data_IF_896153739340
#
_entry.id   IF_896153739340
#
_cell.length_a   1.000
_cell.length_b   1.000
_cell.length_c   1.000
_cell.angle_alpha   90.00
_cell.angle_beta   90.00
_cell.angle_gamma   90.00
#
_symmetry.space_group_name_H-M   'P 1'
#
loop_
_entity.id
_entity.type
_entity.pdbx_description
1 polymer ?
#
# COMPACT_ATOMS: atom_id res chain seq x y z
N UNK A 1 47.66 6.96 20.39
CA UNK A 1 46.90 6.28 18.67
C UNK A 1 45.68 5.73 19.34
N UNK A 2 44.58 5.45 20.20
CA UNK A 2 44.10 4.28 20.51
C UNK A 2 42.91 4.89 20.90
N UNK A 3 42.90 6.13 21.39
CA UNK A 3 41.17 6.98 21.63
C UNK A 3 39.99 7.49 20.52
N UNK A 4 40.61 7.34 19.66
CA UNK A 4 39.73 7.99 18.40
C UNK A 4 38.58 7.19 17.99
N UNK A 5 38.67 5.85 18.09
CA UNK A 5 37.58 4.73 17.73
C UNK A 5 36.46 5.05 18.22
N UNK A 6 36.16 5.53 19.15
CA UNK A 6 35.19 5.35 20.26
C UNK A 6 34.41 6.40 20.31
N UNK A 7 34.57 7.82 19.62
CA UNK A 7 33.54 8.49 19.59
C UNK A 7 32.89 8.75 17.87
N UNK A 8 33.17 7.99 17.15
CA UNK A 8 31.96 7.90 15.95
C UNK A 8 30.94 6.94 15.75
N UNK A 9 30.94 6.10 16.96
CA UNK A 9 30.02 5.15 16.71
C UNK A 9 28.55 5.81 17.54
N UNK A 10 28.74 7.10 18.27
CA UNK A 10 27.49 7.80 18.97
C UNK A 10 26.78 8.59 18.15
N UNK A 11 26.93 8.93 17.04
CA UNK A 11 26.54 10.01 16.39
C UNK A 11 25.37 9.41 14.93
N UNK A 12 25.61 8.20 14.91
CA UNK A 12 24.11 7.58 13.85
C UNK A 12 22.80 7.02 13.98
N UNK A 13 22.32 7.50 15.53
CA UNK A 13 21.13 6.70 15.47
C UNK A 13 20.06 7.90 14.64
N UNK A 14 19.99 7.74 13.37
CA UNK A 14 18.80 8.76 12.92
C UNK A 14 17.50 7.66 13.02
N UNK A 15 16.95 7.74 14.38
CA UNK A 15 15.60 7.36 14.33
C UNK A 15 14.75 7.75 13.16
N UNK A 16 15.06 7.02 12.30
CA UNK A 16 13.46 7.56 11.09
C UNK A 16 12.41 7.26 11.99
N UNK A 17 11.90 8.28 13.02
CA UNK A 17 10.46 8.62 13.42
C UNK A 17 9.88 8.55 12.45
N UNK A 18 9.15 7.09 11.89
CA UNK A 18 7.80 7.09 12.17
C UNK A 18 6.52 7.53 11.96
N UNK A 19 6.85 9.16 11.48
CA UNK A 19 5.65 10.03 11.56
C UNK A 19 4.34 9.25 11.36
N UNK A 20 3.60 9.11 12.84
CA UNK A 20 1.90 8.66 12.43
C UNK A 20 1.46 9.45 11.72
N UNK A 21 1.37 8.69 10.78
CA UNK A 21 0.02 9.82 9.98
C UNK A 21 -1.25 9.95 10.42
N UNK A 22 -1.72 10.57 10.65
CA UNK A 22 -3.33 10.12 11.11
C UNK A 22 -4.07 9.81 10.66
N UNK A 23 -4.70 8.92 10.93
CA UNK A 23 -6.08 8.37 10.24
C UNK A 23 -7.08 9.62 9.58
N UNK A 24 -7.69 9.12 9.12
CA UNK A 24 -9.16 9.81 8.01
C UNK A 24 -10.27 9.07 8.92
N UNK A 25 -10.88 9.45 9.36
CA UNK A 25 -12.19 9.25 10.46
C UNK A 25 -13.79 9.02 9.67
N UNK A 26 -14.16 8.51 9.65
CA UNK A 26 -15.90 8.16 8.91
C UNK A 26 -16.56 9.19 9.61
N UNK A 27 -16.39 9.76 10.89
CA UNK A 27 -17.02 10.52 11.09
C UNK A 27 -17.10 12.25 11.06
N UNK A 28 -16.11 12.04 10.51
CA UNK A 28 -15.89 13.54 9.88
C UNK A 28 -17.06 14.10 8.88
N UNK A 29 -17.52 15.17 8.94
CA UNK A 29 -18.50 16.15 8.11
C UNK A 29 -17.50 15.93 6.78
N UNK A 30 -18.89 16.11 5.14
CA UNK A 30 -18.10 15.61 4.32
C UNK A 30 -16.27 17.34 3.92
N UNK A 31 -16.96 17.63 4.47
CA UNK A 31 -15.62 18.67 4.41
C UNK A 31 -14.52 18.80 4.77
N UNK A 32 -14.35 18.18 6.33
CA UNK A 32 -13.18 17.77 7.14
C UNK A 32 -12.97 17.00 6.33
N UNK A 33 -13.24 15.34 6.15
CA UNK A 33 -13.30 14.12 5.25
C UNK A 33 -12.44 14.80 4.23
N UNK A 34 -12.44 15.51 3.37
CA UNK A 34 -11.71 15.76 1.83
C UNK A 34 -10.97 16.67 2.93
N UNK A 35 -10.74 17.21 3.21
CA UNK A 35 -9.23 18.01 3.62
C UNK A 35 -8.44 17.13 3.94
N UNK A 36 -8.97 16.23 4.91
CA UNK A 36 -7.83 15.03 5.91
C UNK A 36 -7.36 14.32 4.82
N UNK A 37 -8.41 14.17 3.93
CA UNK A 37 -7.85 12.95 2.50
C UNK A 37 -7.05 13.68 1.76
N UNK A 38 -6.86 14.90 1.57
CA UNK A 38 -6.29 15.37 0.74
C UNK A 38 -4.18 16.14 1.15
N UNK A 39 -4.70 15.88 2.75
CA UNK A 39 -3.78 16.10 3.41
C UNK A 39 -2.99 14.84 3.84
N UNK A 40 -3.07 13.39 3.70
CA UNK A 40 -3.25 12.16 3.28
C UNK A 40 -2.43 12.10 2.15
N UNK A 41 -3.13 12.27 1.11
CA UNK A 41 -2.89 12.19 0.02
C UNK A 41 -1.32 12.81 -0.55
N UNK A 42 -1.27 14.27 0.51
CA UNK A 42 -0.18 15.24 0.30
C UNK A 42 1.24 14.20 0.92
N UNK A 43 0.85 13.50 2.04
CA UNK A 43 1.95 13.30 2.69
C UNK A 43 2.16 11.56 2.02
N UNK A 44 1.66 11.27 1.27
CA UNK A 44 2.01 9.68 0.39
C UNK A 44 2.67 10.21 -1.02
N UNK A 45 2.88 11.58 -0.98
CA UNK A 45 4.00 12.16 -2.04
C UNK A 45 5.47 11.48 -2.07
N UNK A 46 5.89 10.84 -2.74
CA UNK A 46 7.19 10.35 -2.96
C UNK A 46 7.48 9.34 -1.79
N UNK A 47 6.53 8.92 -1.09
CA UNK A 47 6.57 7.50 -0.35
C UNK A 47 6.32 6.52 -0.97
N UNK A 48 6.81 5.52 -0.25
CA UNK A 48 6.28 4.03 -0.19
C UNK A 48 5.52 3.72 0.78
N UNK A 49 4.15 2.87 0.61
CA UNK A 49 3.41 2.01 0.87
C UNK A 49 3.38 0.69 0.73
N UNK A 50 3.76 0.36 2.31
CA UNK A 50 3.92 -1.63 2.07
C UNK A 50 2.44 -1.98 2.73
N UNK A 51 2.27 -3.32 2.35
CA UNK A 51 1.22 -3.70 2.51
C UNK A 51 2.01 -5.37 2.14
N UNK A 52 1.07 -5.91 4.02
CA UNK A 52 0.86 -7.20 3.79
C UNK A 52 -0.08 -7.96 2.92
N UNK A 53 0.50 -8.46 1.81
CA UNK A 53 -1.09 -9.62 1.27
C UNK A 53 -1.16 -11.05 1.70
N UNK A 54 -2.55 -11.76 2.18
CA UNK A 54 -2.82 -12.80 2.81
C UNK A 54 -3.38 -13.36 1.47
N UNK A 55 -2.97 -14.46 1.49
CA UNK A 55 -3.85 -15.40 0.21
C UNK A 55 -4.89 -16.12 0.46
N UNK A 56 -6.11 -16.95 -0.15
CA UNK A 56 -7.00 -17.28 0.20
C UNK A 56 -7.66 -18.07 1.78
N UNK A 57 -6.13 -18.57 2.21
CA UNK A 57 -6.08 -19.17 3.41
C UNK A 57 -5.45 -18.18 4.60
N UNK A 58 -5.61 -16.92 4.52
CA UNK A 58 -5.16 -16.05 5.14
C UNK A 58 -3.27 -16.43 5.70
N UNK A 59 -2.54 -16.98 4.82
CA UNK A 59 -1.39 -17.28 4.67
C UNK A 59 -0.36 -15.88 4.01
N UNK A 60 0.54 -15.20 4.37
CA UNK A 60 1.44 -14.68 3.12
C UNK A 60 1.32 -15.08 1.75
N UNK A 61 1.18 -14.34 0.99
CA UNK A 61 0.82 -14.49 -0.41
C UNK A 61 2.63 -13.85 -1.04
N UNK A 62 3.48 -15.27 -0.79
CA UNK A 62 4.91 -15.00 -0.84
C UNK A 62 5.28 -15.02 -2.56
N UNK A 63 5.91 -14.02 -2.88
CA UNK A 63 6.93 -14.11 -4.33
C UNK A 63 5.90 -14.77 -5.53
N UNK A 64 4.74 -13.61 -5.35
CA UNK A 64 3.59 -13.97 -6.14
C UNK A 64 3.37 -12.78 -6.72
N UNK A 65 2.89 -12.94 -8.47
CA UNK A 65 2.56 -12.52 -9.40
C UNK A 65 1.20 -11.27 -8.97
N UNK A 66 1.47 -10.02 -9.11
CA UNK A 66 0.64 -9.07 -8.67
C UNK A 66 0.76 -7.80 -9.88
N UNK A 67 -0.96 -7.73 -9.94
CA UNK A 67 -1.35 -6.95 -10.49
C UNK A 67 -1.74 -5.36 -9.94
N UNK A 68 -1.11 -4.45 -10.35
CA UNK A 68 -1.58 -3.17 -9.10
C UNK A 68 -2.24 -2.02 -10.00
N UNK A 69 -3.08 -1.41 -9.80
CA UNK A 69 -4.24 -0.37 -10.30
C UNK A 69 -4.20 0.81 -9.33
N UNK A 70 -3.79 1.64 -9.66
CA UNK A 70 -3.93 2.76 -8.37
C UNK A 70 -4.49 4.30 -9.01
N UNK A 71 -5.72 4.96 -8.59
CA UNK A 71 -6.96 5.39 -9.08
C UNK A 71 -7.02 5.22 -10.22
N UNK A 72 -7.65 3.92 -10.65
CA UNK A 72 -8.11 3.61 -11.53
C UNK A 72 -7.66 3.93 -13.63
N UNK A 73 -6.48 3.98 -13.46
CA UNK A 73 -5.72 4.76 -14.71
C UNK A 73 -5.10 3.10 -15.18
N UNK A 74 -5.56 3.39 -16.27
CA UNK A 74 -5.57 2.53 -17.82
C UNK A 74 -4.35 1.32 -17.67
N UNK A 75 -3.05 1.52 -17.22
CA UNK A 75 -2.39 0.20 -17.22
C UNK A 75 -2.30 0.10 -16.11
N UNK A 76 -2.20 -1.48 -15.57
CA UNK A 76 -1.97 -1.86 -14.03
C UNK A 76 -0.09 -1.99 -14.45
N UNK A 77 0.11 -1.92 -13.20
CA UNK A 77 1.82 -2.06 -13.03
C UNK A 77 1.65 -3.24 -12.55
N UNK A 78 2.92 -4.44 -13.08
CA UNK A 78 3.69 -5.69 -12.77
C UNK A 78 4.35 -5.39 -11.62
N UNK A 79 3.95 -6.23 -10.43
CA UNK A 79 4.90 -6.48 -9.71
C UNK A 79 4.76 -7.81 -9.20
N UNK A 80 5.45 -7.81 -7.92
CA UNK A 80 5.66 -8.82 -6.98
C UNK A 80 5.53 -8.69 -5.73
N UNK A 81 5.24 -9.73 -4.54
CA UNK A 81 5.53 -9.67 -3.59
C UNK A 81 6.60 -10.21 -3.11
N UNK A 82 7.51 -9.84 -2.14
CA UNK A 82 8.40 -10.58 -1.19
C UNK A 82 8.27 -12.03 -0.61
N UNK A 83 9.78 -11.94 -0.16
CA UNK A 83 9.31 -13.36 0.32
C UNK A 83 8.65 -13.37 1.98
N UNK A 84 8.25 -12.53 2.11
CA UNK A 84 7.65 -12.37 3.59
C UNK A 84 6.29 -11.96 3.24
N UNK A 85 5.55 -11.51 1.92
CA UNK A 85 4.01 -11.42 1.09
C UNK A 85 3.92 -10.25 1.21
N UNK A 86 4.92 -9.19 1.73
CA UNK A 86 4.59 -7.70 1.70
C UNK A 86 4.99 -7.17 -0.06
N UNK A 87 3.97 -6.33 -0.38
CA UNK A 87 4.24 -5.28 -1.48
C UNK A 87 4.47 -3.89 -1.10
N UNK A 88 4.89 -3.78 -1.99
CA UNK A 88 5.71 -1.93 -2.08
C UNK A 88 5.48 -1.45 -2.95
N UNK A 89 4.52 0.26 -2.66
CA UNK A 89 3.82 0.74 -3.94
C UNK A 89 4.35 2.14 -3.51
N UNK A 90 5.07 2.83 -4.79
CA UNK A 90 5.86 4.13 -4.64
C UNK A 90 5.09 4.96 -5.26
N UNK A 91 4.09 5.90 -4.66
CA UNK A 91 3.64 7.21 -4.68
C UNK A 91 4.72 8.50 -5.65
N UNK A 92 5.09 8.03 -6.86
CA UNK A 92 5.42 9.12 -7.83
C UNK A 92 4.51 10.62 -7.46
N UNK A 93 4.44 11.59 -7.24
CA UNK A 93 4.10 12.63 -7.80
C UNK A 93 3.44 12.88 -8.58
N UNK A 94 3.46 12.34 -10.08
CA UNK A 94 2.37 12.39 -11.35
C UNK A 94 1.37 11.35 -10.71
N UNK A 95 1.59 10.10 -10.11
CA UNK A 95 0.86 9.30 -9.32
C UNK A 95 -0.52 10.48 -8.51
N UNK A 96 0.17 10.81 -7.46
CA UNK A 96 -0.36 11.64 -6.62
C UNK A 96 -1.58 12.52 -7.12
N UNK A 97 -1.01 13.62 -7.97
CA UNK A 97 -1.46 14.42 -8.88
C UNK A 97 -3.24 14.10 -9.99
N UNK A 98 -2.88 12.67 -10.52
CA UNK A 98 -3.81 12.61 -11.23
C UNK A 98 -5.09 11.17 -10.57
N UNK A 99 -4.66 11.42 -8.83
CA UNK A 99 -5.77 10.70 -7.65
C UNK A 99 -6.51 11.53 -7.95
N UNK A 100 -7.51 11.47 -7.41
CA UNK A 100 -8.60 12.51 -6.28
C UNK A 100 -8.29 11.93 -4.99
N UNK A 101 -8.80 13.01 -4.56
CA UNK A 101 -8.48 12.84 -2.65
C UNK A 101 -8.34 11.55 -2.35
N UNK A 102 -9.24 10.58 -2.28
CA UNK A 102 -9.44 9.01 -1.82
C UNK A 102 -8.67 8.35 -2.90
N UNK A 103 -7.31 8.01 -2.73
CA UNK A 103 -6.61 6.77 -3.47
C UNK A 103 -7.40 5.32 -2.70
N UNK A 104 -7.57 5.08 -4.07
CA UNK A 104 -8.02 3.48 -4.42
C UNK A 104 -6.49 3.23 -4.98
N UNK A 105 -6.35 1.25 -4.58
CA UNK A 105 -5.46 0.82 -5.32
C UNK A 105 -6.29 -0.55 -5.54
N UNK A 106 -6.40 -1.31 -7.13
CA UNK A 106 -6.99 -2.55 -7.07
C UNK A 106 -5.87 -3.36 -6.88
N UNK A 107 -5.57 -4.33 -5.98
CA UNK A 107 -4.47 -5.37 -6.43
C UNK A 107 -5.56 -6.68 -6.81
N UNK A 108 -4.57 -7.53 -8.04
CA UNK A 108 -5.16 -8.63 -8.55
C UNK A 108 -3.88 -9.36 -9.16
N UNK A 109 -4.21 -10.85 -8.46
CA UNK A 109 -3.31 -11.76 -8.31
C UNK A 109 -2.96 -12.39 -10.23
N UNK A 110 -1.99 -12.96 -10.27
CA UNK A 110 -1.71 -13.69 -11.75
C UNK A 110 -3.14 -14.92 -11.52
N UNK A 111 -3.23 -15.59 -12.67
CA UNK A 111 -4.29 -16.22 -12.99
C UNK A 111 -4.47 -17.91 -12.44
N UNK A 112 -5.19 -18.27 -11.99
CA UNK A 112 -5.30 -19.68 -11.27
C UNK A 112 -5.44 -19.40 -9.88
N UNK A 113 -5.72 -18.55 -9.43
CA UNK A 113 -5.72 -18.36 -7.86
C UNK A 113 -7.23 -18.69 -7.34
N UNK A 114 -8.01 -18.56 -8.18
CA UNK A 114 -9.64 -18.77 -8.07
C UNK A 114 -10.21 -19.65 -9.26
N UNK A 115 -10.95 -20.11 -8.61
CA UNK A 115 -11.96 -21.31 -9.78
C UNK A 115 -11.70 -21.08 -11.29
N UNK A 116 -11.96 -21.73 -11.62
CA UNK A 116 -12.05 -21.58 -13.43
C UNK A 116 -10.85 -20.48 -13.72
N UNK A 117 -9.63 -20.43 -13.40
CA UNK A 117 -8.69 -20.13 -13.51
C UNK A 117 -8.85 -18.60 -13.36
N UNK A 118 -9.53 -17.91 -12.73
CA UNK A 118 -9.60 -16.74 -12.46
C UNK A 118 -8.43 -15.92 -11.60
N UNK A 119 -8.22 -14.64 -11.49
CA UNK A 119 -7.61 -14.34 -10.43
C UNK A 119 -8.29 -13.79 -8.79
N UNK A 120 -7.59 -13.88 -7.99
CA UNK A 120 -8.22 -12.99 -6.49
C UNK A 120 -7.77 -11.76 -6.52
N UNK A 121 -8.26 -11.16 -5.79
CA UNK A 121 -8.07 -9.79 -5.68
C UNK A 121 -8.26 -8.61 -4.44
N UNK A 122 -8.05 -8.22 -4.15
CA UNK A 122 -8.66 -6.98 -2.66
C UNK A 122 -8.27 -5.72 -3.35
N UNK A 123 -8.55 -4.40 -2.29
CA UNK A 123 -8.67 -2.68 -2.63
C UNK A 123 -8.51 -2.56 -1.43
N UNK A 124 -7.05 -1.68 -1.92
CA UNK A 124 -7.08 -0.90 -0.71
C UNK A 124 -7.11 0.50 -0.48
N UNK A 125 -7.93 1.58 0.20
CA UNK A 125 -8.07 2.77 0.35
C UNK A 125 -7.38 3.57 1.06
N UNK A 126 -7.54 4.89 0.96
CA UNK A 126 -6.50 5.87 1.74
C UNK A 126 -7.35 6.11 3.02
N UNK A 127 -8.70 5.65 3.09
CA UNK A 127 -9.85 6.23 4.52
C UNK A 127 -9.99 4.79 5.13
N UNK A 128 -9.65 3.40 4.94
CA UNK A 128 -9.23 2.53 5.84
C UNK A 128 -7.56 2.76 6.61
N UNK A 129 -6.99 2.69 5.47
CA UNK A 129 -5.46 2.78 5.73
C UNK A 129 -4.90 1.61 6.31
N UNK A 130 -5.30 0.18 5.66
CA UNK A 130 -5.00 -1.12 6.43
C UNK A 130 -3.51 -1.55 5.90
N UNK A 131 -2.78 -2.55 6.58
CA UNK A 131 -1.52 -2.73 6.30
C UNK A 131 -1.23 -3.78 6.12
N UNK A 132 -2.80 -4.61 6.68
CA UNK A 132 -2.87 -5.90 5.64
C UNK A 132 -3.96 -6.35 5.29
N UNK A 133 -4.41 -7.14 3.98
CA UNK A 133 -5.20 -7.42 3.01
C UNK A 133 -5.01 -8.83 3.12
N UNK A 134 -6.67 -9.19 3.00
CA UNK A 134 -7.05 -10.69 2.30
C UNK A 134 -7.25 -10.31 0.93
N UNK A 135 -7.26 -11.36 0.20
CA UNK A 135 -7.44 -11.93 -0.80
C UNK A 135 -8.64 -12.23 -1.20
N UNK A 136 -9.36 -11.89 -1.85
CA UNK A 136 -10.62 -12.46 -2.25
C UNK A 136 -10.76 -13.12 -3.78
N UNK A 137 -11.61 -14.52 -3.78
CA UNK A 137 -12.32 -14.79 -5.16
C UNK A 137 -13.82 -13.46 -5.26
N UNK A 138 -13.63 -12.99 -6.20
CA UNK A 138 -14.76 -12.36 -6.95
C UNK A 138 -15.64 -13.09 -6.95
N UNK A 139 -17.04 -13.51 -6.50
CA UNK A 139 -18.50 -13.93 -6.98
C UNK A 139 -18.55 -13.38 -8.33
N UNK A 140 -19.14 -13.44 -9.47
CA UNK A 140 -19.76 -12.73 -10.50
C UNK A 140 -21.24 -13.41 -10.15
N UNK A 141 -21.91 -11.61 -9.54
CA UNK A 141 -23.13 -12.02 -10.03
C UNK A 141 -23.16 -11.79 -11.09
N UNK A 142 -23.36 -12.93 -12.05
CA UNK A 142 -23.90 -12.59 -14.12
C UNK A 142 -25.96 -12.48 -13.39
#
# INVERSE_FOLDING_TARGET
MRILIILFIIFFSFSTQSENIAKCENLFNSYDLEKCLKNYKYMLKNRELEISILNLSGKPYKNGVIFVHVCDKYQPKYKYTNSTGKLTISFSELIIHQCPSLIKINIRTGFGMCPNGKSANTVWDSLKVQEILNLNCFKNNN
#
